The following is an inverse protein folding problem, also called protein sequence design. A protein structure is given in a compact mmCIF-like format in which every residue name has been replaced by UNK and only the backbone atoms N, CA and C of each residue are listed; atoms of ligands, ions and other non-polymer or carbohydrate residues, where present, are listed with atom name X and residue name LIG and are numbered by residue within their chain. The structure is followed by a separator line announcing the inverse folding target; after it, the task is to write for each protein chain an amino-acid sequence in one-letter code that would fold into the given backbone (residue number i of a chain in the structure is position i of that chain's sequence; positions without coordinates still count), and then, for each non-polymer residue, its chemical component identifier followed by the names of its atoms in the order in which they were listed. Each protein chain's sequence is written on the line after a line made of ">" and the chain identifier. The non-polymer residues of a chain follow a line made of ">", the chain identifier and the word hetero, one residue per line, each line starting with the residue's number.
data_IF_009340581488
#
_entry.id   IF_009340581488
#
_cell.length_a   1.000
_cell.length_b   1.000
_cell.length_c   1.000
_cell.angle_alpha   90.00
_cell.angle_beta   90.00
_cell.angle_gamma   90.00
#
_symmetry.space_group_name_H-M   'P 1'
#
loop_
_entity.id
_entity.type
_entity.pdbx_description
1 polymer ?
#
# COMPACT_ATOMS: atom_id res chain seq x y z
N UNK A 1 20.96 -77.50 26.34
CA UNK A 1 20.72 -76.94 24.95
C UNK A 1 20.57 -75.47 25.81
N UNK A 2 21.22 -74.32 25.48
CA UNK A 2 21.10 -73.50 25.61
C UNK A 2 21.35 -72.61 24.59
N UNK A 3 20.14 -72.44 24.05
CA UNK A 3 19.47 -70.84 22.75
C UNK A 3 20.03 -70.09 22.90
N UNK A 4 21.43 -69.74 22.95
CA UNK A 4 22.08 -67.96 22.51
C UNK A 4 21.28 -67.22 20.90
N UNK A 5 20.17 -67.17 21.82
CA UNK A 5 19.76 -65.62 20.75
C UNK A 5 20.83 -64.32 20.83
N UNK A 6 21.75 -64.85 20.00
CA UNK A 6 22.67 -63.41 19.84
C UNK A 6 21.55 -62.30 19.20
N UNK A 7 21.27 -61.49 20.08
CA UNK A 7 20.66 -60.11 19.06
C UNK A 7 21.80 -59.35 18.52
N UNK A 8 22.09 -59.19 17.28
CA UNK A 8 22.56 -58.56 16.70
C UNK A 8 22.32 -57.48 16.64
N UNK A 9 23.62 -56.75 17.76
CA UNK A 9 23.27 -55.43 17.84
C UNK A 9 23.99 -54.59 16.41
N UNK A 10 22.87 -54.03 16.05
CA UNK A 10 22.37 -53.30 14.54
C UNK A 10 23.34 -51.88 14.56
N UNK A 11 24.65 -52.35 13.91
CA UNK A 11 25.50 -51.88 13.79
C UNK A 11 25.28 -50.66 13.00
N UNK A 12 26.07 -49.50 13.46
CA UNK A 12 25.52 -47.88 13.15
C UNK A 12 25.59 -47.82 11.50
N UNK A 13 26.83 -48.53 11.21
CA UNK A 13 26.99 -49.51 9.36
C UNK A 13 25.60 -49.69 8.69
N UNK A 14 25.45 -50.65 9.29
CA UNK A 14 24.18 -51.79 8.94
C UNK A 14 22.68 -50.36 9.04
N UNK A 15 22.66 -49.83 9.46
CA UNK A 15 21.81 -48.97 9.70
C UNK A 15 21.47 -47.59 8.43
N UNK A 16 22.85 -47.08 8.26
CA UNK A 16 23.16 -46.00 7.26
C UNK A 16 23.31 -47.04 5.81
N UNK A 17 23.42 -47.97 5.62
CA UNK A 17 23.38 -49.11 4.44
C UNK A 17 22.30 -49.88 4.16
N UNK A 18 21.19 -49.60 5.12
CA UNK A 18 19.74 -49.74 4.86
C UNK A 18 19.16 -48.74 4.54
N UNK A 19 19.22 -47.55 5.39
CA UNK A 19 18.87 -46.19 4.73
C UNK A 19 19.19 -45.72 3.53
N UNK A 20 20.69 -46.27 3.18
CA UNK A 20 21.01 -45.54 1.66
C UNK A 20 20.41 -47.00 1.08
N UNK A 21 19.97 -48.01 0.83
CA UNK A 21 19.58 -48.96 -0.09
C UNK A 21 18.07 -48.26 -0.36
N UNK A 22 17.35 -48.15 0.89
CA UNK A 22 15.51 -47.97 1.00
C UNK A 22 15.81 -46.40 0.01
N UNK A 23 16.84 -45.21 0.35
CA UNK A 23 17.05 -43.96 -0.71
C UNK A 23 16.98 -43.96 -1.92
N UNK A 24 18.14 -45.08 -2.70
CA UNK A 24 18.49 -45.66 -3.58
C UNK A 24 17.54 -45.82 -4.71
N UNK A 25 16.68 -47.20 -3.82
CA UNK A 25 15.46 -47.82 -4.07
C UNK A 25 14.41 -47.24 -4.64
N UNK A 26 13.52 -46.44 -3.51
CA UNK A 26 12.62 -45.68 -3.41
C UNK A 26 12.51 -44.31 -3.79
N UNK A 27 13.69 -43.55 -3.91
CA UNK A 27 13.12 -42.10 -4.09
C UNK A 27 14.57 -42.23 -5.52
N UNK A 28 15.77 -42.65 -5.26
CA UNK A 28 16.16 -42.18 -5.90
C UNK A 28 16.45 -43.10 -8.05
N UNK A 29 15.77 -44.24 -8.04
CA UNK A 29 15.57 -44.86 -9.15
C UNK A 29 14.12 -44.57 -9.82
N UNK A 30 13.20 -44.19 -8.64
CA UNK A 30 11.96 -43.59 -9.60
C UNK A 30 11.79 -42.54 -9.65
N UNK A 31 13.01 -41.78 -9.16
CA UNK A 31 13.44 -39.83 -9.90
C UNK A 31 14.55 -40.87 -11.30
N UNK A 32 15.05 -40.68 -11.17
CA UNK A 32 16.12 -41.23 -12.61
C UNK A 32 14.76 -41.82 -13.54
N UNK A 33 13.94 -42.53 -13.36
CA UNK A 33 12.87 -43.10 -14.23
C UNK A 33 12.10 -41.67 -14.73
N UNK A 34 11.85 -40.95 -14.18
CA UNK A 34 11.09 -39.59 -14.35
C UNK A 34 11.53 -38.69 -14.98
N UNK A 35 13.04 -38.48 -14.90
CA UNK A 35 14.16 -37.48 -15.73
C UNK A 35 14.28 -38.72 -16.81
N UNK A 36 14.38 -39.71 -17.01
CA UNK A 36 14.58 -40.76 -18.08
C UNK A 36 12.99 -40.25 -19.47
N UNK A 37 11.96 -40.74 -18.95
CA UNK A 37 10.59 -40.22 -19.08
C UNK A 37 10.82 -38.76 -20.10
N UNK A 38 11.18 -37.70 -19.16
CA UNK A 38 11.58 -36.67 -19.83
C UNK A 38 12.46 -36.08 -21.13
N UNK A 39 13.41 -36.78 -20.88
CA UNK A 39 14.11 -36.92 -22.26
C UNK A 39 14.24 -37.72 -23.17
N UNK A 40 12.99 -39.12 -22.94
CA UNK A 40 12.76 -39.41 -24.35
C UNK A 40 11.89 -38.48 -24.61
N UNK A 41 10.46 -37.55 -24.39
CA UNK A 41 9.74 -37.15 -24.65
C UNK A 41 9.94 -35.50 -24.49
N UNK A 42 11.66 -34.90 -24.68
CA UNK A 42 12.27 -33.42 -24.66
C UNK A 42 11.63 -32.74 -26.12
N UNK A 43 11.03 -33.55 -27.17
CA UNK A 43 10.87 -33.25 -28.03
C UNK A 43 9.53 -31.80 -28.08
N UNK A 44 8.71 -32.94 -27.59
CA UNK A 44 7.35 -32.58 -26.50
C UNK A 44 7.26 -31.42 -25.60
N UNK A 45 8.67 -31.44 -24.57
CA UNK A 45 8.41 -30.79 -23.65
C UNK A 45 9.27 -29.03 -24.49
N UNK A 46 9.82 -29.41 -25.10
CA UNK A 46 10.52 -28.12 -26.02
C UNK A 46 9.11 -27.37 -26.90
N UNK A 47 8.84 -28.26 -27.86
CA UNK A 47 6.90 -27.89 -28.59
C UNK A 47 6.17 -27.03 -27.34
N UNK A 48 5.93 -27.83 -25.92
CA UNK A 48 5.43 -27.12 -25.03
C UNK A 48 5.65 -25.69 -24.88
N UNK A 49 6.96 -25.34 -24.38
CA UNK A 49 7.71 -24.46 -23.85
C UNK A 49 7.46 -23.50 -25.52
N UNK A 50 7.74 -23.47 -26.43
CA UNK A 50 7.43 -22.47 -27.60
C UNK A 50 6.03 -21.96 -27.81
N UNK A 51 4.67 -23.30 -27.43
CA UNK A 51 3.62 -22.56 -27.35
C UNK A 51 3.53 -22.15 -26.22
N UNK A 52 3.80 -22.20 -25.07
CA UNK A 52 3.81 -21.55 -24.09
C UNK A 52 4.06 -19.67 -24.54
N UNK A 53 5.08 -20.11 -25.01
CA UNK A 53 5.87 -18.43 -25.58
C UNK A 53 4.59 -17.94 -26.55
N UNK A 54 4.19 -18.31 -27.75
CA UNK A 54 3.36 -18.24 -28.64
C UNK A 54 2.11 -17.29 -28.29
N UNK A 55 2.21 -18.64 -26.87
CA UNK A 55 0.35 -18.55 -26.19
C UNK A 55 0.66 -16.74 -25.68
N UNK A 56 1.68 -16.96 -24.53
CA UNK A 56 1.97 -15.87 -24.15
C UNK A 56 1.70 -13.94 -24.94
N UNK A 57 2.19 -14.39 -25.69
CA UNK A 57 2.59 -13.05 -27.14
C UNK A 57 1.08 -13.10 -27.41
N UNK A 58 0.46 -14.16 -28.19
CA UNK A 58 -1.27 -13.95 -28.43
C UNK A 58 -2.09 -13.33 -26.95
N UNK A 59 -2.41 -13.82 -26.32
CA UNK A 59 -3.05 -13.58 -25.00
C UNK A 59 -3.35 -11.84 -24.96
N UNK A 60 -2.41 -11.29 -25.01
CA UNK A 60 -2.53 -9.62 -24.95
C UNK A 60 -3.28 -9.19 -26.00
N UNK A 61 -3.71 -9.75 -27.18
CA UNK A 61 -3.51 -9.24 -27.86
C UNK A 61 -5.55 -9.75 -27.97
N UNK A 62 -5.78 -10.90 -27.67
CA UNK A 62 -7.27 -11.02 -27.22
C UNK A 62 -7.58 -11.03 -25.66
N UNK A 63 -6.69 -10.32 -24.86
CA UNK A 63 -7.66 -9.74 -23.68
C UNK A 63 -7.17 -8.49 -23.62
N UNK A 64 -8.77 -7.94 -22.84
CA UNK A 64 -8.80 -6.68 -22.88
C UNK A 64 -7.80 -5.77 -22.16
N UNK A 65 -7.26 -5.40 -22.97
CA UNK A 65 -5.76 -4.34 -22.59
C UNK A 65 -6.97 -3.20 -20.95
N UNK A 66 -5.40 -3.29 -20.36
CA UNK A 66 -5.67 -2.66 -18.74
C UNK A 66 -4.79 -1.56 -18.68
N UNK A 67 -5.58 -0.30 -18.63
CA UNK A 67 -4.93 1.36 -17.93
C UNK A 67 -4.99 1.08 -16.65
N UNK A 68 -3.56 1.79 -16.09
CA UNK A 68 -3.44 1.96 -15.09
C UNK A 68 -3.36 3.44 -14.89
N UNK A 69 -3.87 4.05 -13.57
CA UNK A 69 -3.96 5.59 -13.13
C UNK A 69 -3.40 5.71 -11.85
N UNK A 70 -2.21 6.01 -11.43
CA UNK A 70 -1.84 6.39 -9.91
C UNK A 70 -1.35 8.14 -9.81
N UNK A 71 -2.38 8.10 -8.43
CA UNK A 71 -1.97 9.37 -7.94
C UNK A 71 -1.66 9.34 -6.11
N UNK A 72 -0.52 10.11 -5.79
CA UNK A 72 -0.20 10.08 -4.30
C UNK A 72 -1.02 11.42 -3.64
N UNK A 73 -1.58 10.57 -2.85
CA UNK A 73 -2.51 11.81 -2.05
C UNK A 73 -1.99 11.76 -0.75
N UNK A 74 -1.88 12.95 0.02
CA UNK A 74 -2.10 13.41 0.81
C UNK A 74 -3.30 13.49 2.16
N UNK A 75 -2.74 13.48 3.30
CA UNK A 75 -4.05 13.08 4.13
C UNK A 75 -3.63 14.27 5.41
N UNK A 76 -5.06 15.00 5.74
CA UNK A 76 -4.71 15.90 6.80
C UNK A 76 -5.60 15.93 7.61
N UNK A 77 -6.19 14.46 7.88
CA UNK A 77 -7.11 14.38 8.96
C UNK A 77 -7.13 12.87 9.88
N UNK A 78 -6.22 12.61 9.19
CA UNK A 78 -5.84 10.63 10.13
C UNK A 78 -4.66 10.41 9.26
N UNK A 79 -4.37 8.78 9.80
CA UNK A 79 -3.42 8.75 9.57
C UNK A 79 -3.54 7.53 8.18
N UNK A 80 -2.54 7.04 7.14
CA UNK A 80 -2.31 6.37 5.86
C UNK A 80 -3.24 5.82 6.00
N UNK A 81 -2.96 4.65 7.18
CA UNK A 81 -3.28 3.15 7.77
C UNK A 81 -4.64 3.08 7.60
N UNK A 82 -5.66 4.32 7.87
CA UNK A 82 -7.11 4.31 8.14
C UNK A 82 -7.54 4.35 6.82
N UNK A 83 -6.97 5.17 5.75
CA UNK A 83 -7.68 5.61 4.93
C UNK A 83 -7.86 4.54 4.20
N UNK A 84 -6.61 3.63 4.03
CA UNK A 84 -6.05 2.28 3.32
C UNK A 84 -6.94 1.03 3.26
N UNK A 85 -7.81 1.01 4.51
CA UNK A 85 -8.62 0.16 5.06
C UNK A 85 -9.69 0.63 4.62
N UNK A 86 -10.29 2.00 4.42
CA UNK A 86 -11.74 2.40 3.92
C UNK A 86 -11.10 2.01 2.29
N UNK A 87 -10.48 1.91 1.90
CA UNK A 87 -10.53 1.79 0.20
C UNK A 87 -10.42 0.47 -0.15
N UNK A 88 -9.85 -0.72 1.28
CA UNK A 88 -9.58 -1.88 0.76
C UNK A 88 -11.31 -2.32 0.68
N UNK A 89 -11.67 -2.13 1.54
CA UNK A 89 -13.42 -1.99 1.88
C UNK A 89 -14.15 -1.88 0.42
N UNK A 90 -13.99 -0.53 0.07
CA UNK A 90 -14.24 -0.03 -1.62
C UNK A 90 -13.50 -1.07 -2.48
N UNK A 91 -12.87 -1.59 -2.55
CA UNK A 91 -12.33 -2.40 -3.39
C UNK A 91 -13.31 -3.57 -3.29
N UNK A 92 -13.47 -4.14 -2.32
CA UNK A 92 -13.89 -5.26 -2.58
C UNK A 92 -15.60 -5.31 -2.42
N UNK A 93 -16.18 -4.21 -2.50
CA UNK A 93 -17.61 -3.74 -2.40
C UNK A 93 -18.55 -4.56 -3.70
N UNK A 94 -20.13 -4.32 -3.21
CA UNK A 94 -20.79 -4.97 -4.52
C UNK A 94 -20.86 -3.98 -5.92
N UNK A 95 -20.78 -4.11 -6.94
CA UNK A 95 -20.31 -2.92 -8.11
C UNK A 95 -21.86 -1.91 -7.89
N UNK A 96 -23.30 -2.15 -7.58
CA UNK A 96 -24.18 -1.56 -7.76
C UNK A 96 -24.54 -0.98 -6.58
N UNK A 97 -23.43 -1.19 -5.15
CA UNK A 97 -23.30 -0.11 -3.63
C UNK A 97 -22.41 0.71 -4.33
N UNK A 98 -21.29 0.07 -4.80
CA UNK A 98 -19.96 1.12 -5.22
C UNK A 98 -20.23 2.07 -6.87
N UNK A 99 -21.32 2.16 -7.28
CA UNK A 99 -22.12 2.78 -8.26
C UNK A 99 -22.94 4.14 -7.37
N UNK A 100 -23.49 3.69 -6.20
CA UNK A 100 -24.36 4.75 -5.27
C UNK A 100 -23.54 5.58 -4.66
N UNK A 101 -22.47 4.92 -4.15
CA UNK A 101 -21.35 5.33 -3.13
C UNK A 101 -20.78 6.39 -3.83
N UNK A 102 -20.00 6.28 -4.87
CA UNK A 102 -19.12 6.94 -6.26
C UNK A 102 -20.10 8.04 -6.55
N UNK A 103 -21.42 7.45 -6.94
CA UNK A 103 -21.76 8.26 -7.85
C UNK A 103 -21.85 8.13 -9.41
N UNK A 104 -21.06 7.40 -9.51
CA UNK A 104 -20.45 6.89 -11.38
C UNK A 104 -21.81 6.02 -12.00
N UNK A 105 -22.09 6.39 -13.00
CA UNK A 105 -22.63 5.91 -14.18
C UNK A 105 -22.23 4.54 -14.08
N UNK A 106 -22.99 3.42 -13.96
CA UNK A 106 -23.38 1.65 -14.86
C UNK A 106 -22.03 1.78 -15.71
N UNK A 107 -21.85 1.97 -17.01
CA UNK A 107 -21.16 2.33 -17.89
C UNK A 107 -19.74 2.48 -17.72
N UNK A 108 -19.08 3.68 -16.94
CA UNK A 108 -18.35 4.10 -16.46
C UNK A 108 -17.82 3.05 -15.22
N UNK A 109 -18.83 2.54 -14.59
CA UNK A 109 -18.36 1.07 -13.98
C UNK A 109 -17.73 -0.18 -13.81
N UNK A 110 -18.64 -0.46 -15.32
CA UNK A 110 -18.28 -1.80 -16.21
C UNK A 110 -16.94 -1.37 -16.42
N UNK A 111 -16.42 -0.34 -16.86
CA UNK A 111 -15.32 0.27 -17.09
C UNK A 111 -13.81 -0.20 -16.22
N UNK A 112 -14.20 -0.11 -15.11
CA UNK A 112 -13.54 -0.07 -13.71
C UNK A 112 -13.10 -1.30 -13.50
N UNK A 113 -11.96 -1.91 -13.38
CA UNK A 113 -11.57 -2.96 -13.19
C UNK A 113 -10.74 -3.45 -11.55
N UNK A 114 -10.21 -2.62 -10.90
CA UNK A 114 -9.67 -2.56 -9.72
C UNK A 114 -9.69 -0.99 -9.12
N UNK A 115 -9.76 -0.72 -7.71
CA UNK A 115 -9.18 0.07 -7.38
C UNK A 115 -8.51 -0.23 -6.18
N UNK A 116 -6.73 0.11 -5.87
CA UNK A 116 -5.67 -0.64 -5.06
C UNK A 116 -5.04 0.88 -4.66
N UNK A 117 -5.21 0.87 -3.11
CA UNK A 117 -4.56 1.83 -1.93
C UNK A 117 -2.96 0.93 -1.93
N UNK A 118 -1.77 1.88 -1.74
CA UNK A 118 -0.67 1.36 -2.14
C UNK A 118 -0.34 2.78 -0.60
N UNK A 119 0.49 1.65 -0.12
CA UNK A 119 1.50 2.76 1.28
C UNK A 119 2.46 3.20 0.65
N UNK A 120 3.07 4.23 0.85
CA UNK A 120 4.40 4.81 0.51
C UNK A 120 5.38 4.37 1.80
N UNK A 121 6.24 4.27 1.62
CA UNK A 121 7.45 3.99 2.62
C UNK A 121 8.47 4.64 2.48
N UNK A 122 9.30 5.04 3.53
CA UNK A 122 10.71 5.94 2.72
C UNK A 122 11.62 5.04 3.94
N UNK A 123 12.33 5.12 3.32
CA UNK A 123 14.17 4.98 4.22
C UNK A 123 14.38 6.35 4.77
N UNK A 124 14.51 6.94 5.64
CA UNK A 124 15.43 8.20 5.95
C UNK A 124 14.93 9.28 5.72
N UNK A 125 14.51 10.03 6.05
CA UNK A 125 13.73 11.75 5.48
C UNK A 125 14.32 12.09 4.19
N UNK A 126 15.27 11.27 2.82
CA UNK A 126 14.90 11.13 1.97
C UNK A 126 14.11 10.89 1.14
N UNK A 127 13.25 11.13 0.50
CA UNK A 127 11.74 10.84 0.00
C UNK A 127 12.33 9.84 -1.38
N UNK A 128 12.40 8.59 -0.52
CA UNK A 128 12.42 7.30 -1.35
C UNK A 128 11.43 6.79 -1.62
N UNK A 129 10.13 7.27 -2.72
CA UNK A 129 8.18 6.36 -2.71
C UNK A 129 8.73 5.20 -3.43
N UNK A 130 8.97 4.22 -2.32
CA UNK A 130 8.92 2.80 -2.82
C UNK A 130 6.86 2.69 -2.34
N UNK A 131 6.13 2.47 -4.04
CA UNK A 131 5.08 2.02 -3.34
C UNK A 131 4.93 0.47 -3.03
N UNK A 132 4.47 -0.20 -1.99
CA UNK A 132 4.12 -1.28 -1.67
C UNK A 132 3.33 -2.45 -1.49
N UNK A 133 2.74 -2.98 -1.72
CA UNK A 133 1.71 -3.49 -1.86
C UNK A 133 1.42 -3.92 -0.59
N UNK A 134 0.46 -3.94 0.14
CA UNK A 134 -0.48 -3.58 1.79
C UNK A 134 0.33 -5.12 2.42
N UNK A 135 0.31 -6.02 1.30
CA UNK A 135 0.96 -7.68 2.04
C UNK A 135 2.09 -8.13 1.93
N UNK A 136 2.99 -6.86 0.38
CA UNK A 136 4.32 -7.16 1.09
C UNK A 136 5.47 -6.61 1.96
N UNK A 137 4.79 -6.23 2.62
CA UNK A 137 5.08 -5.84 4.25
C UNK A 137 5.75 -6.80 5.05
N UNK A 138 4.97 -7.81 4.83
CA UNK A 138 6.21 -9.16 5.22
C UNK A 138 7.62 -9.14 5.02
N UNK A 139 8.18 -8.87 4.25
CA UNK A 139 10.05 -8.84 3.59
C UNK A 139 10.40 -8.50 4.22
N UNK A 140 11.83 -9.52 4.53
CA UNK A 140 12.51 -8.75 6.05
C UNK A 140 13.44 -7.74 5.34
N UNK A 141 13.57 -7.50 3.59
CA UNK A 141 14.38 -6.11 3.13
C UNK A 141 13.42 -5.23 3.73
N UNK A 142 12.14 -4.73 3.74
CA UNK A 142 11.08 -3.40 4.21
C UNK A 142 11.43 -3.64 5.76
N UNK A 143 12.03 -4.74 6.68
CA UNK A 143 11.82 -3.87 7.97
C UNK A 143 12.43 -2.52 8.50
N UNK A 144 13.29 -2.22 7.13
CA UNK A 144 13.85 -0.69 7.70
C UNK A 144 13.30 0.43 6.70
N UNK A 145 12.50 0.55 6.61
CA UNK A 145 11.53 1.32 5.82
C UNK A 145 9.89 1.27 7.00
N UNK A 146 9.92 2.93 7.00
CA UNK A 146 8.74 3.09 7.43
C UNK A 146 7.76 3.45 6.71
N UNK A 147 6.45 3.39 6.91
CA UNK A 147 5.41 3.98 5.90
C UNK A 147 4.77 5.54 6.41
N UNK A 148 4.85 6.06 5.41
CA UNK A 148 4.72 7.42 5.60
C UNK A 148 3.15 7.54 6.23
N UNK A 149 3.14 8.75 7.59
CA UNK A 149 1.99 8.51 8.19
C UNK A 149 0.78 9.34 7.24
N UNK A 150 1.16 10.47 6.52
CA UNK A 150 0.22 11.26 6.07
C UNK A 150 0.38 10.85 4.45
N UNK A 151 0.72 10.07 3.76
CA UNK A 151 0.99 9.84 1.84
C UNK A 151 0.58 8.56 2.08
N UNK A 152 -0.28 8.10 1.03
CA UNK A 152 -0.66 6.60 0.49
C UNK A 152 -0.77 7.09 -1.37
N UNK A 153 -0.97 6.46 -1.88
CA UNK A 153 -0.83 6.20 -3.25
C UNK A 153 -2.70 5.13 -3.37
N UNK A 154 -2.65 5.94 -4.62
CA UNK A 154 -4.08 5.21 -5.08
C UNK A 154 -4.00 4.92 -6.71
N UNK A 155 -3.82 3.60 -6.66
CA UNK A 155 -4.08 3.00 -7.91
C UNK A 155 -5.63 3.04 -8.10
N UNK A 156 -5.87 3.16 -9.59
CA UNK A 156 -7.26 2.74 -10.54
C UNK A 156 -6.93 2.09 -11.74
N UNK A 157 -7.28 1.07 -11.83
CA UNK A 157 -7.46 -0.12 -13.18
C UNK A 157 -8.72 0.13 -13.98
N UNK A 158 -8.37 1.02 -15.21
CA UNK A 158 -9.67 1.00 -15.96
C UNK A 158 -9.21 -0.04 -17.25
N UNK A 159 -10.48 -0.61 -18.09
CA UNK A 159 -9.96 -1.59 -19.53
C UNK A 159 -10.08 0.17 -20.34
N UNK A 160 -10.17 1.17 -20.08
CA UNK A 160 -10.24 2.27 -21.00
C UNK A 160 -9.93 3.39 -20.51
N UNK A 161 -8.84 4.23 -20.99
CA UNK A 161 -8.07 5.28 -20.47
C UNK A 161 -9.24 6.64 -20.28
N UNK A 162 -9.93 7.00 -20.98
CA UNK A 162 -11.06 7.92 -20.79
C UNK A 162 -11.51 8.01 -19.17
N UNK A 163 -12.19 6.55 -19.26
CA UNK A 163 -12.16 6.31 -17.51
C UNK A 163 -11.74 6.71 -16.10
N UNK A 164 -10.54 6.73 -16.28
CA UNK A 164 -9.51 6.60 -15.16
C UNK A 164 -9.73 7.90 -14.28
N UNK A 165 -9.41 9.08 -15.17
CA UNK A 165 -10.01 10.52 -14.19
C UNK A 165 -11.19 10.76 -13.92
N UNK A 166 -12.27 10.63 -14.58
CA UNK A 166 -13.53 10.07 -13.97
C UNK A 166 -13.31 9.52 -12.40
N UNK A 167 -12.71 8.40 -12.93
CA UNK A 167 -13.09 7.49 -11.65
C UNK A 167 -12.61 7.63 -10.20
N UNK A 168 -10.92 8.21 -10.50
CA UNK A 168 -10.45 8.68 -9.86
C UNK A 168 -10.78 10.16 -8.73
N UNK A 169 -11.61 10.54 -9.95
CA UNK A 169 -12.31 12.26 -9.42
C UNK A 169 -13.28 11.60 -8.35
N UNK A 170 -14.39 10.58 -8.67
CA UNK A 170 -15.10 9.94 -8.10
C UNK A 170 -14.68 9.50 -6.40
N UNK A 171 -13.69 8.91 -6.64
CA UNK A 171 -12.78 8.43 -5.27
C UNK A 171 -12.40 9.52 -4.80
N UNK A 172 -12.25 10.57 -5.27
CA UNK A 172 -11.68 11.62 -4.65
C UNK A 172 -12.80 12.06 -3.76
N UNK A 173 -13.79 12.46 -4.53
CA UNK A 173 -14.92 12.96 -4.01
C UNK A 173 -15.29 12.27 -3.10
N UNK A 174 -15.69 10.57 -2.81
CA UNK A 174 -15.90 10.05 -2.11
C UNK A 174 -15.56 10.38 -0.16
N UNK A 175 -13.91 10.27 -0.76
CA UNK A 175 -12.99 10.48 0.64
C UNK A 175 -13.64 11.84 1.14
N UNK A 176 -13.72 12.87 0.28
CA UNK A 176 -13.74 13.96 1.15
C UNK A 176 -15.55 14.80 1.50
N UNK A 177 -16.08 14.35 0.53
CA UNK A 177 -17.55 14.68 0.61
C UNK A 177 -18.56 13.20 1.81
N UNK A 178 -17.95 12.20 1.69
CA UNK A 178 -19.25 11.17 1.96
C UNK A 178 -18.37 10.22 3.28
N UNK A 179 -17.16 9.98 3.05
CA UNK A 179 -16.59 9.16 4.16
C UNK A 179 -16.98 9.36 5.60
N UNK A 180 -16.07 8.43 6.27
CA UNK A 180 -16.21 9.23 7.55
C UNK A 180 -15.11 10.12 8.18
N UNK A 181 -14.27 10.38 7.13
CA UNK A 181 -13.16 11.05 7.40
C UNK A 181 -13.59 12.56 6.77
N UNK A 182 -15.01 12.67 5.75
CA UNK A 182 -15.41 14.34 5.69
C UNK A 182 -15.90 14.62 7.01
N UNK A 183 -16.47 13.85 7.49
CA UNK A 183 -17.06 14.16 9.20
C UNK A 183 -15.93 14.93 10.17
N UNK A 184 -14.87 14.00 10.13
CA UNK A 184 -13.42 14.39 10.95
C UNK A 184 -12.95 15.51 10.12
N UNK A 185 -12.71 15.82 9.20
CA UNK A 185 -12.31 17.36 8.05
C UNK A 185 -13.43 18.30 9.02
N UNK A 186 -14.70 18.24 8.33
CA UNK A 186 -15.33 19.33 8.93
C UNK A 186 -15.36 19.65 10.24
N UNK A 187 -14.87 18.61 11.18
CA UNK A 187 -14.93 18.78 12.80
C UNK A 187 -13.52 19.86 12.75
N UNK A 188 -12.58 19.27 12.40
CA UNK A 188 -11.30 19.85 12.57
C UNK A 188 -10.98 21.40 11.42
N UNK A 189 -11.79 21.48 10.66
CA UNK A 189 -12.42 23.15 10.55
C UNK A 189 -12.99 23.54 10.54
N UNK A 190 -13.70 23.18 11.89
CA UNK A 190 -14.96 24.18 12.53
C UNK A 190 -13.88 24.33 14.23
N UNK A 191 -12.99 23.10 14.53
CA UNK A 191 -12.34 23.96 15.79
C UNK A 191 -11.13 25.30 15.47
N UNK A 192 -10.36 24.72 13.81
CA UNK A 192 -9.96 26.05 13.59
C UNK A 192 -10.53 27.15 13.55
N UNK A 193 -11.56 27.46 13.05
CA UNK A 193 -12.08 28.85 12.68
C UNK A 193 -11.90 29.17 14.02
N UNK A 194 -12.68 27.75 15.27
CA UNK A 194 -13.08 29.05 16.58
C UNK A 194 -11.79 28.83 17.00
N UNK A 195 -10.66 28.39 16.90
CA UNK A 195 -8.70 29.15 17.55
C UNK A 195 -8.96 30.46 16.64
N UNK A 196 -9.00 30.52 15.60
CA UNK A 196 -8.57 31.62 14.35
C UNK A 196 -9.73 32.65 15.18
N UNK A 197 -11.01 32.67 15.30
CA UNK A 197 -11.55 34.19 16.27
C UNK A 197 -10.91 34.27 17.65
N UNK A 198 -10.98 33.27 18.14
CA UNK A 198 -10.35 33.42 19.80
C UNK A 198 -8.84 33.87 19.28
N UNK A 199 -8.32 33.57 18.98
CA UNK A 199 -6.58 34.00 18.76
C UNK A 199 -6.61 35.46 18.21
N UNK A 200 -7.45 35.91 17.36
CA UNK A 200 -7.84 37.04 16.52
C UNK A 200 -8.31 38.36 17.60
N UNK A 201 -9.11 37.72 18.66
CA UNK A 201 -9.95 38.38 19.43
C UNK A 201 -8.66 38.49 20.58
N UNK A 202 -7.75 37.74 21.18
CA UNK A 202 -6.91 38.10 22.17
C UNK A 202 -5.99 38.95 21.55
N UNK A 203 -5.38 38.96 20.25
CA UNK A 203 -4.72 40.02 19.54
C UNK A 203 -5.43 40.90 19.70
N UNK A 204 -6.16 41.36 19.55
CA UNK A 204 -7.33 42.81 19.23
C UNK A 204 -6.77 43.23 20.49
N UNK A 205 -7.29 42.70 22.09
CA UNK A 205 -7.19 42.80 23.64
C UNK A 205 -5.56 43.41 23.55
N UNK A 206 -4.67 42.67 23.62
CA UNK A 206 -3.21 42.79 23.28
C UNK A 206 -2.89 43.82 23.26
N UNK A 207 -3.24 44.12 21.44
CA UNK A 207 -2.88 45.39 21.07
C UNK A 207 -3.67 46.42 21.76
N UNK A 208 -4.90 46.60 22.00
CA UNK A 208 -5.56 47.94 23.26
C UNK A 208 -4.80 47.54 24.03
N UNK A 209 -4.00 46.59 24.78
CA UNK A 209 -3.62 47.23 25.93
C UNK A 209 -2.46 47.63 25.81
N UNK A 210 -1.77 47.37 24.77
CA UNK A 210 -0.27 47.70 24.18
C UNK A 210 -0.40 49.36 23.99
N UNK A 211 -1.65 49.89 23.22
CA UNK A 211 -1.48 50.99 23.30
C UNK A 211 -1.99 51.91 24.26
N UNK A 212 -2.26 51.42 25.03
CA UNK A 212 -3.14 52.00 26.12
C UNK A 212 -1.61 52.58 27.13
N UNK A 213 -0.41 51.29 27.07
CA UNK A 213 0.44 51.53 28.14
C UNK A 213 1.35 51.98 27.30
N UNK A 214 1.38 52.31 26.05
CA UNK A 214 2.23 52.78 25.33
C UNK A 214 1.85 54.80 25.55
N UNK A 215 0.27 55.14 25.52
CA UNK A 215 0.46 56.38 25.42
C UNK A 215 -0.53 56.99 26.64
N UNK A 216 -0.47 56.35 27.44
CA UNK A 216 -1.33 56.68 28.59
C UNK A 216 -0.93 56.81 29.91
N UNK A 217 0.50 55.94 29.84
CA UNK A 217 1.77 56.10 31.11
C UNK A 217 2.84 56.65 31.05
N UNK A 218 2.56 58.21 30.91
CA UNK A 218 3.41 59.17 31.39
C UNK A 218 4.23 58.81 32.24
N UNK A 219 4.01 57.62 33.80
CA UNK A 219 4.56 57.07 34.85
C UNK A 219 5.16 55.90 34.37
N UNK A 220 6.13 55.85 34.23
CA UNK A 220 6.80 54.74 34.02
C UNK A 220 7.66 53.89 35.59
N UNK A 221 6.67 54.51 36.58
CA UNK A 221 6.38 53.66 38.03
C UNK A 221 5.43 53.65 38.78
N UNK A 222 4.45 52.83 38.65
CA UNK A 222 3.38 52.29 39.56
C UNK A 222 4.42 51.95 41.14
N UNK A 223 4.28 53.08 42.02
CA UNK A 223 4.66 52.85 43.35
C UNK A 223 3.48 52.09 44.16
N UNK A 224 3.43 50.68 44.43
CA UNK A 224 2.59 49.72 44.99
C UNK A 224 3.26 49.57 46.59
N UNK A 225 2.36 50.45 47.49
CA UNK A 225 2.25 50.09 48.95
C UNK A 225 3.49 50.90 49.21
N UNK A 226 3.30 51.10 51.17
CA UNK A 226 4.33 51.46 51.81
C UNK A 226 5.75 50.87 51.97
N UNK A 227 6.08 49.80 51.10
CA UNK A 227 7.01 49.16 51.06
C UNK A 227 8.21 49.14 50.10
N UNK A 228 7.70 50.65 49.10
CA UNK A 228 9.16 51.08 48.60
C UNK A 228 9.48 50.12 47.24
N UNK A 229 8.95 48.96 47.43
CA UNK A 229 8.96 47.93 46.11
C UNK A 229 8.34 48.83 44.92
N UNK A 230 9.51 49.09 43.62
CA UNK A 230 9.23 49.37 42.67
C UNK A 230 9.26 48.43 41.83
N UNK A 231 7.42 47.67 41.35
CA UNK A 231 7.45 46.84 40.12
C UNK A 231 8.07 47.70 38.59
N UNK A 232 9.15 47.04 38.28
CA UNK A 232 9.83 47.70 37.08
C UNK A 232 8.52 47.23 35.87
N UNK A 233 8.00 48.21 35.16
CA UNK A 233 6.69 47.57 33.58
C UNK A 233 7.49 47.98 33.07
N UNK A 234 9.01 47.75 32.96
CA UNK A 234 9.28 47.58 31.35
C UNK A 234 9.41 45.91 31.08
N UNK A 235 9.57 45.25 32.24
CA UNK A 235 9.82 43.92 31.79
C UNK A 235 8.41 43.36 31.14
N UNK A 236 7.29 43.98 32.03
CA UNK A 236 6.22 43.35 31.30
C UNK A 236 5.59 43.80 30.03
N UNK A 237 6.36 45.08 29.31
CA UNK A 237 5.87 45.03 27.88
C UNK A 237 6.62 44.41 26.98
N UNK A 238 7.98 43.74 27.51
CA UNK A 238 8.27 42.94 26.53
C UNK A 238 7.26 41.62 26.49
N UNK A 239 6.95 40.99 27.52
CA UNK A 239 5.82 39.88 27.51
C UNK A 239 4.40 40.50 26.71
N UNK A 240 4.38 41.15 26.73
CA UNK A 240 3.06 41.61 26.15
C UNK A 240 3.59 41.21 24.77
N UNK A 241 4.34 42.06 24.30
CA UNK A 241 4.88 41.98 22.60
C UNK A 241 5.28 40.88 22.27
N UNK A 242 5.71 39.68 23.20
CA UNK A 242 6.19 38.54 22.84
C UNK A 242 5.41 37.56 23.00
N UNK A 243 4.10 38.14 23.74
CA UNK A 243 2.89 36.68 23.72
C UNK A 243 2.13 37.43 22.15
N UNK A 244 1.83 38.87 21.93
CA UNK A 244 1.31 39.11 20.72
C UNK A 244 1.90 38.67 19.60
N UNK A 245 3.26 38.56 19.54
CA UNK A 245 3.48 38.14 18.52
C UNK A 245 4.01 36.68 18.17
N UNK A 246 3.43 36.24 18.79
CA UNK A 246 3.18 34.81 18.70
C UNK A 246 2.04 34.22 18.81
N UNK A 247 1.11 35.46 19.21
CA UNK A 247 -0.32 34.87 18.81
C UNK A 247 -0.36 35.78 17.23
N UNK A 248 0.09 36.90 16.96
CA UNK A 248 -0.10 36.91 15.49
C UNK A 248 0.72 35.86 14.74
N UNK A 249 1.67 35.46 15.03
CA UNK A 249 2.07 34.09 14.14
C UNK A 249 1.15 32.77 13.81
N UNK A 250 0.43 32.57 15.01
CA UNK A 250 -0.37 31.83 15.34
C UNK A 250 -1.87 31.79 14.19
N UNK A 251 -2.02 33.06 14.32
CA UNK A 251 -3.18 33.93 13.29
C UNK A 251 -3.08 33.57 11.98
N UNK A 252 -1.80 34.06 11.46
CA UNK A 252 -1.19 34.03 10.03
C UNK A 252 -1.10 32.56 9.95
N UNK A 253 -0.48 31.44 10.84
CA UNK A 253 -0.67 29.89 10.03
C UNK A 253 -2.15 29.12 9.75
N UNK A 254 -2.97 29.53 11.29
CA UNK A 254 -4.20 28.93 11.21
C UNK A 254 -5.13 29.44 10.12
N UNK A 255 -5.16 30.74 9.08
CA UNK A 255 -5.31 31.35 8.27
C UNK A 255 -4.65 31.09 6.74
N UNK A 256 -3.14 30.53 7.01
CA UNK A 256 -2.18 29.76 5.67
C UNK A 256 -3.27 28.27 5.95
N UNK A 257 -3.78 27.45 6.75
CA UNK A 257 -4.16 26.30 7.20
C UNK A 257 -5.31 26.33 6.36
N UNK A 258 -6.35 27.20 6.67
CA UNK A 258 -8.04 27.00 6.67
C UNK A 258 -7.75 27.28 5.30
N UNK A 259 -6.65 28.06 4.63
CA UNK A 259 -6.65 28.26 2.98
C UNK A 259 -6.26 27.45 2.32
N UNK A 260 -5.30 26.47 2.25
CA UNK A 260 -4.28 25.12 1.89
C UNK A 260 -5.15 24.25 2.53
N UNK A 261 -5.55 23.40 3.47
CA UNK A 261 -5.77 22.61 3.44
C UNK A 261 -7.38 22.33 4.05
N UNK A 262 -8.18 22.78 3.14
CA UNK A 262 -9.75 22.48 3.30
C UNK A 262 -9.93 20.96 3.13
N UNK A 263 -9.55 20.60 2.18
CA UNK A 263 -9.99 18.85 2.29
C UNK A 263 -9.34 17.94 2.97
N UNK A 264 -10.31 16.47 3.13
CA UNK A 264 -9.49 15.57 3.88
C UNK A 264 -8.46 15.07 3.26
N UNK A 265 -8.33 15.07 2.06
CA UNK A 265 -7.55 14.23 1.22
C UNK A 265 -7.18 15.07 0.01
N UNK A 266 -5.83 15.33 -0.22
CA UNK A 266 -5.77 16.42 -1.52
C UNK A 266 -4.82 15.22 -2.59
N UNK A 267 -4.73 15.69 -3.60
CA UNK A 267 -3.96 15.34 -4.96
C UNK A 267 -2.07 15.76 -4.32
N UNK A 268 -1.58 15.02 -3.95
CA UNK A 268 0.17 15.33 -3.71
C UNK A 268 0.71 15.64 -5.19
N UNK A 269 0.50 14.98 -5.97
CA UNK A 269 1.31 14.86 -7.09
C UNK A 269 0.00 14.79 -8.31
N UNK A 270 0.23 15.38 -9.53
CA UNK A 270 -0.98 14.81 -10.77
C UNK A 270 -1.15 13.33 -10.78
N UNK A 271 -2.38 13.22 -11.59
CA UNK A 271 -2.94 12.16 -12.22
C UNK A 271 -1.88 11.74 -13.25
N UNK A 272 -0.92 10.35 -12.89
CA UNK A 272 -0.17 9.79 -13.76
C UNK A 272 -0.78 8.52 -14.45
N UNK A 273 -1.15 8.69 -16.13
CA UNK A 273 -1.58 7.85 -16.48
C UNK A 273 -0.48 6.87 -17.12
N UNK A 274 -0.44 5.40 -17.00
CA UNK A 274 0.67 4.72 -17.29
C UNK A 274 -0.12 3.55 -18.28
N UNK A 275 0.08 3.48 -19.66
CA UNK A 275 0.05 2.56 -20.38
C UNK A 275 0.20 1.23 -19.62
N UNK A 276 -0.07 0.78 -19.08
CA UNK A 276 0.35 -0.75 -18.30
C UNK A 276 -0.32 -1.80 -19.20
N UNK A 277 0.52 -2.18 -20.13
CA UNK A 277 -0.64 -3.70 -20.53
C UNK A 277 -0.03 -4.87 -19.26
N UNK A 278 -1.11 -4.64 -17.95
CA UNK A 278 -0.88 -5.27 -16.81
C UNK A 278 -0.68 -7.22 -16.92
N UNK A 279 -0.91 -7.80 -18.69
CA UNK A 279 -0.59 -8.39 -19.08
C UNK A 279 1.17 -8.24 -20.05
N UNK A 280 1.76 -7.72 -19.88
CA UNK A 280 3.09 -7.66 -20.42
C UNK A 280 4.00 -8.87 -20.82
N UNK A 281 3.92 -9.04 -22.23
CA UNK A 281 4.31 -10.64 -22.53
C UNK A 281 5.73 -11.44 -21.84
N UNK A 282 6.15 -10.40 -21.89
CA UNK A 282 7.55 -10.68 -21.49
C UNK A 282 7.87 -11.34 -19.91
N UNK A 283 6.67 -10.44 -18.95
CA UNK A 283 6.36 -10.72 -17.67
C UNK A 283 5.34 -12.45 -17.48
N UNK A 284 4.52 -12.86 -17.90
CA UNK A 284 3.71 -13.68 -18.22
C UNK A 284 4.16 -14.83 -19.18
N UNK A 285 5.02 -14.68 -20.28
CA UNK A 285 5.96 -15.62 -20.82
C UNK A 285 6.51 -17.21 -20.47
N UNK A 286 7.19 -16.84 -19.03
CA UNK A 286 7.89 -18.09 -18.23
C UNK A 286 6.82 -18.70 -17.83
N UNK A 287 5.38 -17.45 -16.96
CA UNK A 287 4.65 -18.16 -16.36
C UNK A 287 3.70 -19.52 -16.84
N UNK A 288 3.45 -18.82 -18.36
CA UNK A 288 2.88 -20.20 -18.82
C UNK A 288 3.58 -21.04 -19.83
N UNK A 289 4.46 -20.63 -20.67
CA UNK A 289 5.85 -21.98 -20.17
C UNK A 289 6.03 -22.77 -19.25
N UNK A 290 6.23 -22.37 -18.45
CA UNK A 290 6.29 -23.62 -17.29
C UNK A 290 4.58 -24.04 -16.97
N UNK A 291 3.74 -23.89 -17.04
CA UNK A 291 2.34 -24.49 -16.94
C UNK A 291 2.63 -25.73 -17.64
N UNK A 292 2.12 -24.72 -19.39
CA UNK A 292 2.66 -26.46 -20.14
C UNK A 292 3.51 -27.32 -20.12
N UNK A 293 4.70 -26.65 -19.43
CA UNK A 293 5.63 -27.80 -19.50
C UNK A 293 5.54 -28.64 -18.22
N UNK A 294 4.81 -28.41 -17.45
CA UNK A 294 4.28 -29.11 -16.27
C UNK A 294 3.51 -30.16 -16.56
N UNK A 295 2.45 -29.53 -17.57
CA UNK A 295 1.28 -30.70 -17.56
C UNK A 295 2.14 -31.72 -18.96
N UNK A 296 2.93 -31.11 -19.72
CA UNK A 296 2.72 -31.57 -21.01
C UNK A 296 3.97 -32.80 -20.24
N UNK A 297 4.78 -32.68 -18.99
CA UNK A 297 5.58 -33.50 -18.62
C UNK A 297 4.66 -34.36 -17.72
N UNK A 298 3.57 -34.19 -16.76
CA UNK A 298 2.74 -35.18 -16.36
C UNK A 298 1.93 -35.92 -17.40
N UNK A 299 1.13 -35.87 -18.53
CA UNK A 299 1.17 -36.14 -19.55
C UNK A 299 2.03 -37.25 -19.97
N UNK A 300 3.37 -36.93 -19.94
CA UNK A 300 4.04 -38.15 -20.68
C UNK A 300 4.47 -39.01 -19.38
N UNK A 301 4.43 -38.95 -18.31
CA UNK A 301 4.32 -39.48 -17.10
C UNK A 301 3.26 -40.57 -17.06
N UNK A 302 2.20 -39.81 -17.11
CA UNK A 302 0.82 -40.63 -17.12
C UNK A 302 1.00 -41.82 -18.44
N UNK A 303 1.37 -41.69 -19.57
CA UNK A 303 1.37 -42.54 -20.97
C UNK A 303 1.99 -43.55 -20.96
N UNK A 304 3.48 -43.60 -19.65
CA UNK A 304 4.13 -44.25 -19.42
C UNK A 304 3.68 -45.29 -18.70
N UNK A 305 3.06 -44.56 -17.53
CA UNK A 305 2.21 -45.29 -16.43
C UNK A 305 1.32 -46.52 -17.16
N UNK A 306 0.48 -45.44 -17.95
CA UNK A 306 -1.02 -46.87 -18.33
C UNK A 306 -0.16 -47.34 -19.49
N UNK A 307 1.01 -47.48 -20.39
CA UNK A 307 1.45 -48.19 -21.06
C UNK A 307 2.09 -49.78 -20.26
N UNK A 308 2.36 -49.57 -19.01
CA UNK A 308 3.19 -50.12 -17.70
C UNK A 308 2.01 -51.03 -17.46
N UNK A 309 0.69 -50.18 -16.68
CA UNK A 309 -0.03 -51.15 -16.41
C UNK A 309 -1.14 -51.78 -17.62
N UNK A 310 -0.64 -51.24 -18.56
CA UNK A 310 -1.58 -52.58 -20.13
C UNK A 310 -0.79 -53.47 -20.50
N UNK A 311 0.39 -53.67 -20.05
CA UNK A 311 1.34 -54.64 -20.29
C UNK A 311 1.01 -55.78 -19.24
N UNK A 312 1.35 -55.29 -17.60
CA UNK A 312 1.07 -55.88 -17.12
C UNK A 312 -0.63 -56.55 -16.47
N UNK A 313 -1.53 -56.42 -17.13
CA UNK A 313 -2.86 -56.83 -16.96
C UNK A 313 -2.96 -57.73 -18.37
N UNK A 314 -2.13 -57.64 -19.68
CA UNK A 314 -2.09 -58.57 -20.39
C UNK A 314 -0.83 -59.77 -20.54
N UNK A 315 -0.15 -59.49 -19.49
CA UNK A 315 0.58 -61.32 -19.13
C UNK A 315 -0.49 -61.55 -18.27
#
# INVERSE_FOLDING_TARGET
>A
MENKNQEKELDLLDLLNICWKFFVNNIFKPFLKVIKIGLRGWKALLCAIIVGVVLSVALPFVLTKKNKSEIILEINVARSSSFIKDLEVLSTMNRDRLSDLLEIDKETLEQLVEIKPHKIISKDSTFITYQVDVDDIFDDALKEYKAHPNLFALEVVSKDTAYLAPITNAVLKYLNEKSSFATVNKRRLNVMRSELRTFSNEVKVLDSLRYIQYFTNDANQVVLGTSGETFNIKDKNQWIQNDLMNLKSRVIRLEQTLKSDTLAVEPHTALSITDIYVNHPIKTAPKYALILFFLTYLTLIFNEYKKNIKNWVND
#
